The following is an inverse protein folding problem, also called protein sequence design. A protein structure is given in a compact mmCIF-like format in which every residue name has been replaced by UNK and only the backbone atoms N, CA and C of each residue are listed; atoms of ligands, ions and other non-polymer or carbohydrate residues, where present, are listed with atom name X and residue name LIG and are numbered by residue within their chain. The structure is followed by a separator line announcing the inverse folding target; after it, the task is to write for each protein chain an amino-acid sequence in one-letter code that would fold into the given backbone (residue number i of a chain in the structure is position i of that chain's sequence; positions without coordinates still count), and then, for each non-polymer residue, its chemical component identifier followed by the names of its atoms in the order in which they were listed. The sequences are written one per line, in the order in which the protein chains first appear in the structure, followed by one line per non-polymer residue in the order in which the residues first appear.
data_IF_959333108244
#
_entry.id   IF_959333108244
#
_cell.length_a   1.000
_cell.length_b   1.000
_cell.length_c   1.000
_cell.angle_alpha   90.00
_cell.angle_beta   90.00
_cell.angle_gamma   90.00
#
_symmetry.space_group_name_H-M   'P 1'
#
loop_
_entity.id
_entity.type
_entity.pdbx_description
1 polymer ?
#
# COMPACT_ATOMS: atom_id res chain seq x y z
N UNK A 1 -0.15 -3.87 4.95
CA UNK A 1 -1.43 -3.71 4.89
C UNK A 1 -1.43 -1.61 5.48
N UNK A 2 -2.52 -1.46 4.76
CA UNK A 2 -2.05 0.39 5.58
C UNK A 2 -3.39 0.86 6.79
N UNK A 3 -2.66 1.12 7.14
CA UNK A 3 -3.95 1.72 8.55
C UNK A 3 -4.81 2.76 7.92
N UNK A 4 -5.85 2.70 8.14
CA UNK A 4 -7.35 3.26 7.48
C UNK A 4 -8.15 3.32 8.53
N UNK A 5 -9.06 4.20 8.22
CA UNK A 5 -10.49 4.83 9.34
C UNK A 5 -11.44 3.47 9.11
N UNK A 6 -12.09 2.93 9.64
CA UNK A 6 -12.83 2.05 9.64
C UNK A 6 -14.75 2.37 9.10
N UNK A 7 -14.72 3.40 8.88
CA UNK A 7 -15.56 3.89 7.42
C UNK A 7 -15.36 3.99 6.56
N UNK A 8 -14.28 4.34 5.79
CA UNK A 8 -13.85 4.27 4.54
C UNK A 8 -14.01 3.24 3.72
N UNK A 9 -15.16 3.60 3.15
CA UNK A 9 -15.19 2.56 1.90
C UNK A 9 -14.20 1.76 0.63
N UNK A 10 -14.05 0.96 -0.30
CA UNK A 10 -12.70 0.75 -1.04
C UNK A 10 -12.29 2.08 -1.72
N UNK A 11 -13.13 2.57 -1.99
CA UNK A 11 -13.02 3.50 -3.18
C UNK A 11 -11.61 4.85 -2.90
N UNK A 12 -13.30 4.97 -1.17
CA UNK A 12 -12.36 6.16 -0.46
C UNK A 12 -10.51 5.94 -0.23
N UNK A 13 -10.69 4.70 0.48
CA UNK A 13 -9.60 4.38 0.57
C UNK A 13 -8.21 4.07 -0.28
N UNK A 14 -8.97 3.54 -1.69
CA UNK A 14 -7.88 3.79 -2.85
C UNK A 14 -7.36 4.73 -3.04
N UNK A 15 -8.52 5.92 -2.94
CA UNK A 15 -8.05 7.73 -3.23
C UNK A 15 -6.77 8.61 -2.24
N UNK A 16 -7.52 7.56 -1.04
CA UNK A 16 -6.33 8.53 -0.14
C UNK A 16 -4.86 7.91 -0.30
N UNK A 17 -4.84 6.28 -0.36
CA UNK A 17 -3.69 5.60 -0.79
C UNK A 17 -2.85 6.05 -2.05
N UNK A 18 -3.69 6.35 -2.83
CA UNK A 18 -3.23 7.60 -4.01
C UNK A 18 -2.61 8.88 -4.21
N UNK A 19 -3.24 9.77 -3.34
CA UNK A 19 -2.67 10.89 -2.59
C UNK A 19 -1.13 10.71 -1.67
N UNK A 20 -1.33 9.44 -1.13
CA UNK A 20 -0.06 9.18 -0.59
C UNK A 20 1.02 9.23 -0.93
N UNK A 21 1.21 8.08 -1.80
CA UNK A 21 2.02 7.69 -3.20
C UNK A 21 2.19 8.48 -4.13
N UNK A 22 1.40 10.01 -4.60
CA UNK A 22 1.32 10.99 -5.01
C UNK A 22 2.56 12.16 -4.19
N UNK A 23 2.21 12.02 -3.33
CA UNK A 23 3.13 12.79 -2.21
C UNK A 23 4.30 12.14 -2.42
N UNK A 24 4.74 11.50 -2.52
CA UNK A 24 6.17 10.73 -2.51
C UNK A 24 6.42 10.55 -3.79
N UNK A 25 5.91 11.43 -4.91
CA UNK A 25 6.28 11.45 -6.30
C UNK A 25 6.21 10.18 -6.85
N UNK A 26 5.54 9.39 -6.62
CA UNK A 26 5.01 7.84 -7.08
C UNK A 26 3.31 8.76 -8.11
N UNK A 27 3.62 7.81 -9.56
CA UNK A 27 2.18 7.87 -9.57
C UNK A 27 1.89 6.78 -10.55
N UNK A 28 1.02 5.77 -9.24
CA UNK A 28 0.54 4.46 -9.94
C UNK A 28 -0.41 4.37 -10.50
N UNK A 29 0.00 3.44 -11.89
CA UNK A 29 -1.18 3.28 -12.76
C UNK A 29 -2.06 1.73 -12.22
N UNK A 30 -1.34 1.15 -11.32
CA UNK A 30 -2.70 -0.15 -11.06
C UNK A 30 -2.71 -0.02 -9.66
N UNK A 31 -3.94 0.14 -9.13
CA UNK A 31 -3.82 -0.13 -7.28
C UNK A 31 -5.16 -1.19 -6.92
N UNK A 32 -5.25 -2.06 -6.08
CA UNK A 32 -6.04 -3.13 -5.98
C UNK A 32 -5.86 -3.06 -4.04
N UNK A 33 -7.44 -2.28 -3.69
CA UNK A 33 -7.73 -2.58 -2.52
C UNK A 33 -8.19 -4.73 -2.12
N UNK A 34 -7.76 -5.02 -1.19
CA UNK A 34 -7.73 -6.23 -0.46
C UNK A 34 -8.22 -6.93 0.46
N UNK A 35 -7.65 -7.01 1.01
CA UNK A 35 -8.67 -7.65 2.42
C UNK A 35 -8.39 -6.68 3.62
N UNK A 36 -9.41 -6.42 4.62
CA UNK A 36 -9.07 -5.79 5.68
C UNK A 36 -8.75 -6.69 6.74
N UNK A 37 -8.01 -6.36 8.20
CA UNK A 37 -8.15 -6.69 9.01
C UNK A 37 -7.81 -5.49 9.98
N UNK A 38 -7.41 -6.30 11.69
CA UNK A 38 -7.93 -5.27 12.60
C UNK A 38 -6.80 -5.45 13.67
N UNK A 39 -5.44 -4.49 14.00
CA UNK A 39 -5.23 -4.98 15.26
C UNK A 39 -5.61 -4.19 16.40
N UNK A 40 -5.38 -4.97 17.48
CA UNK A 40 -5.98 -5.26 18.67
C UNK A 40 -4.40 -4.14 19.66
N UNK A 41 -4.63 -2.92 20.02
CA UNK A 41 -3.62 -2.61 20.78
C UNK A 41 -4.46 -2.04 22.38
N UNK A 42 -3.47 -1.78 23.08
CA UNK A 42 -4.08 -1.38 24.34
C UNK A 42 -4.56 -0.08 24.42
N UNK A 43 -4.50 0.66 23.41
CA UNK A 43 -4.94 2.20 23.80
C UNK A 43 -6.13 1.99 22.06
N UNK A 44 -7.05 0.49 21.69
CA UNK A 44 -7.79 0.58 21.14
C UNK A 44 -7.49 -0.24 19.36
N UNK A 45 -8.87 -0.30 18.62
CA UNK A 45 -8.45 -1.61 17.36
C UNK A 45 -8.13 0.08 16.19
N UNK A 46 -6.86 -0.95 15.42
CA UNK A 46 -6.44 -0.19 14.32
C UNK A 46 -7.10 -1.23 13.16
N UNK A 47 -7.78 -0.34 12.28
CA UNK A 47 -8.14 -0.64 11.03
C UNK A 47 -7.69 -0.47 9.69
N UNK A 48 -6.84 -1.72 9.25
CA UNK A 48 -6.22 -1.58 8.23
C UNK A 48 -6.78 -2.15 6.62
N UNK A 49 -6.12 -2.10 5.79
CA UNK A 49 -6.42 -3.08 4.33
C UNK A 49 -5.29 -3.13 3.65
N UNK A 50 -5.37 -4.30 2.56
CA UNK A 50 -4.22 -4.56 2.37
C UNK A 50 -3.91 -3.67 0.87
N UNK A 51 -3.10 -3.38 0.35
CA UNK A 51 -3.03 -2.59 -1.24
C UNK A 51 -1.66 -3.25 -1.76
N UNK A 52 -2.25 -3.60 -2.76
CA UNK A 52 -0.82 -3.96 -3.98
C UNK A 52 -1.43 -2.47 -5.28
N UNK A 53 0.05 -2.67 -5.51
CA UNK A 53 0.52 -1.79 -6.58
C UNK A 53 1.25 -1.99 -7.47
N UNK A 54 1.03 -1.85 -8.74
CA UNK A 54 1.69 -2.79 -9.40
C UNK A 54 2.01 -1.60 -10.90
N UNK A 55 2.88 -2.17 -12.01
CA UNK A 55 3.32 -1.35 -12.90
C UNK A 55 4.36 0.09 -12.50
N UNK A 56 4.99 0.15 -11.07
CA UNK A 56 5.57 0.99 -11.18
C UNK A 56 6.91 0.77 -11.47
N UNK A 57 8.00 1.72 -12.07
CA UNK A 57 9.56 1.83 -12.13
C UNK A 57 9.86 1.56 -10.93
N UNK A 58 11.52 0.60 -11.17
CA UNK A 58 12.22 0.42 -10.56
C UNK A 58 12.55 1.54 -9.20
N UNK A 59 12.63 3.03 -9.31
CA UNK A 59 12.69 3.51 -8.71
C UNK A 59 11.73 3.97 -7.72
N UNK A 60 10.51 4.32 -7.72
CA UNK A 60 9.56 4.47 -7.12
C UNK A 60 9.05 3.11 -6.16
N UNK A 61 9.53 1.24 -7.18
CA UNK A 61 9.18 0.54 -6.18
C UNK A 61 10.08 0.59 -4.91
N UNK A 62 11.39 1.07 -5.20
CA UNK A 62 12.67 1.14 -3.90
C UNK A 62 11.83 1.82 -2.84
N UNK A 63 11.57 3.32 -3.51
CA UNK A 63 11.24 4.41 -2.65
C UNK A 63 10.04 3.78 -2.06
N UNK A 64 9.05 3.15 -2.80
CA UNK A 64 7.72 2.86 -1.79
C UNK A 64 8.19 1.71 -0.75
N UNK A 65 8.80 0.52 -0.86
CA UNK A 65 9.29 -0.03 0.18
C UNK A 65 10.27 0.45 1.49
N UNK A 66 11.29 1.41 0.79
CA UNK A 66 12.20 2.22 1.96
C UNK A 66 11.17 3.01 2.83
N UNK A 67 10.27 4.19 1.91
CA UNK A 67 9.64 4.99 3.01
C UNK A 67 7.75 4.87 3.31
N UNK A 68 7.29 3.52 3.05
CA UNK A 68 5.86 2.99 3.07
C UNK A 68 4.83 4.32 2.72
N UNK A 69 3.47 4.12 3.44
CA UNK A 69 3.00 4.85 3.67
C UNK A 69 2.01 4.70 4.59
N UNK A 70 1.33 5.70 5.15
CA UNK A 70 0.35 5.58 6.43
C UNK A 70 0.92 5.24 7.53
N UNK A 71 0.16 5.55 8.98
CA UNK A 71 0.73 5.49 9.80
C UNK A 71 1.35 4.15 10.86
N UNK A 72 1.21 3.99 11.61
CA UNK A 72 2.40 2.91 12.59
C UNK A 72 2.84 1.69 12.39
N UNK A 73 4.02 2.29 11.67
CA UNK A 73 5.20 1.88 10.92
C UNK A 73 5.57 0.98 11.94
N UNK A 74 6.10 0.82 13.31
CA UNK A 74 6.35 0.47 14.43
C UNK A 74 5.56 -0.92 14.58
N UNK A 75 4.05 -0.98 14.05
CA UNK A 75 3.78 -2.05 13.82
C UNK A 75 3.29 -2.79 12.96
N UNK A 76 4.39 -2.46 11.83
CA UNK A 76 4.01 -3.42 10.77
C UNK A 76 3.15 -2.68 9.22
N UNK A 77 2.79 -2.02 9.78
CA UNK A 77 1.41 -1.33 8.69
C UNK A 77 2.34 -0.12 8.31
N UNK A 78 2.01 0.27 6.70
CA UNK A 78 2.76 1.04 5.42
C UNK A 78 3.71 0.13 4.68
N UNK A 79 4.08 -0.67 5.13
CA UNK A 79 5.55 -1.58 4.50
C UNK A 79 5.19 -2.17 3.14
N UNK A 80 6.12 -2.06 2.66
CA UNK A 80 5.68 -2.83 1.06
C UNK A 80 7.05 -3.62 0.81
N UNK A 81 6.43 -4.77 0.28
CA UNK A 81 7.08 -6.15 0.42
C UNK A 81 6.82 -6.41 -1.26
N UNK A 82 8.31 -6.15 -2.36
CA UNK A 82 8.20 -6.50 -3.30
C UNK A 82 7.50 -8.14 -4.10
N UNK A 83 6.51 -7.65 -4.89
CA UNK A 83 6.31 -8.84 -5.42
C UNK A 83 7.27 -9.20 -6.46
N UNK A 84 7.12 -11.08 -7.43
CA UNK A 84 7.83 -11.09 -8.45
C UNK A 84 6.97 -10.99 -9.49
N UNK A 85 7.37 -9.86 -10.32
CA UNK A 85 6.79 -9.69 -11.92
C UNK A 85 6.07 -10.84 -12.53
N UNK A 86 5.48 -10.83 -13.57
CA UNK A 86 4.45 -11.47 -14.21
C UNK A 86 4.95 -11.35 -15.51
N UNK A 87 5.87 -10.47 -15.96
CA UNK A 87 6.44 -10.07 -17.13
C UNK A 87 6.73 -11.46 -17.58
N UNK A 88 6.32 -11.49 -18.64
CA UNK A 88 6.79 -12.55 -19.67
C UNK A 88 8.45 -12.33 -20.20
N UNK A 89 8.85 -13.26 -19.77
CA UNK A 89 10.52 -13.76 -20.54
C UNK A 89 10.20 -13.71 -22.29
N UNK A 90 10.69 -12.42 -23.02
CA UNK A 90 10.60 -12.77 -24.31
C UNK A 90 11.36 -14.01 -24.53
N UNK A 91 11.31 -14.81 -25.36
CA UNK A 91 11.71 -15.88 -25.77
C UNK A 91 13.24 -14.90 -26.74
N UNK A 92 14.54 -15.34 -26.81
CA UNK A 92 15.03 -15.26 -27.26
C UNK A 92 15.34 -16.09 -28.25
#
# INVERSE_FOLDING_TARGET
YVACDSQLDENEFLEVSFNQLKTLGIHPKKMMAGLERKITTPDGIIHTRSLMVADLRKSESVKLQEQGIGDHRLLGCGLFVPQKGIDSVDAV
#
